data_IF_719025739988
#
_entry.id   IF_719025739988
#
_cell.length_a   1.000
_cell.length_b   1.000
_cell.length_c   1.000
_cell.angle_alpha   90.00
_cell.angle_beta   90.00
_cell.angle_gamma   90.00
#
_symmetry.space_group_name_H-M   'P 1'
#
loop_
_entity.id
_entity.type
_entity.pdbx_description
1 polymer ?
#
# COMPACT_ATOMS: atom_id res chain seq x y z
N UNK A 1 -0.68 0.51 -21.02
CA UNK A 1 -1.32 -0.28 -19.51
C UNK A 1 -1.99 0.02 -18.50
N UNK A 2 -2.78 0.32 -17.76
CA UNK A 2 -3.60 0.99 -16.39
C UNK A 2 -2.70 0.51 -15.45
N UNK A 3 -2.59 1.19 -14.25
CA UNK A 3 -1.92 1.19 -13.23
C UNK A 3 -2.84 1.12 -12.30
N UNK A 4 -2.63 -0.09 -11.42
CA UNK A 4 -3.44 0.07 -10.33
C UNK A 4 -2.90 0.17 -9.02
N UNK A 5 -3.34 1.25 -8.05
CA UNK A 5 -2.63 1.19 -6.32
C UNK A 5 -3.26 0.87 -5.92
N UNK A 6 -2.60 0.07 -4.94
CA UNK A 6 -3.11 -0.84 -3.78
C UNK A 6 -2.13 -0.60 -2.28
N UNK A 7 -3.06 -0.14 -1.25
CA UNK A 7 -2.78 0.30 -0.38
C UNK A 7 -2.76 -0.44 0.38
N UNK A 8 -1.58 -1.18 1.36
CA UNK A 8 -1.88 -2.05 1.98
C UNK A 8 -0.36 -1.91 3.37
N UNK A 9 -1.03 -2.62 4.63
CA UNK A 9 -1.09 -2.38 5.59
C UNK A 9 -0.74 -3.53 6.87
N UNK A 10 -0.07 -3.62 7.89
CA UNK A 10 -0.11 -4.62 8.65
C UNK A 10 -1.02 -5.64 9.32
N UNK A 11 -2.29 -4.92 8.19
CA UNK A 11 -3.19 -5.86 9.43
C UNK A 11 -3.42 -7.09 8.78
N UNK A 12 -4.42 -8.20 9.47
CA UNK A 12 -4.62 -8.95 8.67
C UNK A 12 -5.48 -9.46 7.09
N UNK A 13 -5.95 -8.16 7.18
CA UNK A 13 -7.15 -8.35 6.01
C UNK A 13 -6.09 -7.50 4.76
N UNK A 14 -5.00 -7.13 4.52
CA UNK A 14 -3.97 -6.92 3.80
C UNK A 14 -4.11 -8.30 2.45
N UNK A 15 -3.91 -9.72 2.97
CA UNK A 15 -3.94 -10.83 2.00
C UNK A 15 -5.39 -10.75 1.31
N UNK A 16 -6.66 -9.98 1.39
CA UNK A 16 -7.84 -10.00 1.07
C UNK A 16 -7.58 -8.70 0.00
N UNK A 17 -7.25 -7.85 1.00
CA UNK A 17 -6.88 -6.74 -0.15
C UNK A 17 -6.20 -6.34 -1.48
N UNK A 18 -4.52 -7.30 -1.07
CA UNK A 18 -3.79 -7.73 -2.14
C UNK A 18 -5.01 -9.03 -3.21
N UNK A 19 -5.67 -9.80 -2.65
CA UNK A 19 -6.47 -11.34 -3.60
C UNK A 19 -7.39 -10.14 -4.72
N UNK A 20 -8.15 -9.17 -3.85
CA UNK A 20 -8.80 -8.25 -4.83
C UNK A 20 -8.29 -7.69 -5.65
N UNK A 21 -6.92 -6.77 -5.34
CA UNK A 21 -6.24 -6.32 -6.30
C UNK A 21 -5.85 -6.91 -7.66
N UNK A 22 -5.20 -7.96 -7.19
CA UNK A 22 -4.78 -9.63 -8.25
C UNK A 22 -5.77 -9.80 -9.09
N UNK A 23 -7.19 -10.07 -8.51
CA UNK A 23 -8.30 -10.01 -9.90
C UNK A 23 -8.68 -9.12 -10.39
N UNK A 24 -8.87 -7.93 -9.66
CA UNK A 24 -8.88 -6.52 -10.66
C UNK A 24 -7.88 -6.53 -11.74
N UNK A 25 -6.79 -6.72 -11.17
CA UNK A 25 -5.05 -6.53 -12.25
C UNK A 25 -4.92 -7.47 -13.64
N UNK A 26 -5.87 -8.65 -13.05
CA UNK A 26 -6.15 -9.98 -14.50
C UNK A 26 -7.40 -9.26 -14.93
N UNK A 27 -8.30 -8.79 -14.44
CA UNK A 27 -9.67 -8.16 -15.46
C UNK A 27 -9.49 -7.03 -16.24
N UNK A 28 -8.25 -6.36 -15.64
CA UNK A 28 -8.18 -5.14 -16.43
C UNK A 28 -6.74 -5.31 -17.33
N UNK A 29 -6.01 -5.80 -17.30
CA UNK A 29 -4.84 -5.98 -17.41
C UNK A 29 -3.58 -4.99 -17.21
N UNK A 30 -3.96 -4.46 -15.99
CA UNK A 30 -3.21 -3.38 -15.68
C UNK A 30 -1.96 -4.27 -14.58
N UNK A 31 -1.04 -2.97 -14.43
CA UNK A 31 -0.03 -3.18 -13.55
C UNK A 31 -0.30 -2.56 -12.48
N UNK A 32 0.13 -3.23 -11.18
CA UNK A 32 0.13 -2.87 -9.82
C UNK A 32 1.06 -1.77 -9.06
N UNK A 33 0.92 -1.10 -8.42
CA UNK A 33 1.75 -0.33 -7.37
C UNK A 33 1.75 -0.63 -6.06
N UNK A 34 2.14 -1.51 -5.32
CA UNK A 34 1.92 -1.54 -3.87
C UNK A 34 2.20 -0.46 -2.70
N UNK A 35 1.52 -0.26 -2.19
CA UNK A 35 1.92 1.46 -1.16
C UNK A 35 1.62 0.67 0.54
N UNK A 36 2.97 0.99 1.10
CA UNK A 36 2.70 0.87 2.15
C UNK A 36 3.22 2.31 3.25
N UNK A 37 2.54 2.89 3.96
CA UNK A 37 3.14 3.99 4.58
C UNK A 37 3.31 4.10 5.87
N UNK A 38 4.29 4.30 6.52
CA UNK A 38 4.95 4.57 7.71
C UNK A 38 4.67 5.92 8.09
N UNK A 39 5.07 5.78 9.51
CA UNK A 39 4.88 6.96 10.11
C UNK A 39 6.57 8.37 9.69
N UNK A 40 6.15 9.25 9.33
CA UNK A 40 7.45 10.12 9.03
C UNK A 40 8.41 10.23 10.55
N UNK A 41 8.30 10.03 10.98
CA UNK A 41 9.13 10.10 12.33
C UNK A 41 10.13 8.97 12.37
N UNK A 42 9.19 7.73 11.94
CA UNK A 42 10.38 6.42 11.61
C UNK A 42 11.13 6.26 10.07
N UNK A 43 11.00 7.24 9.65
CA UNK A 43 11.78 7.26 7.80
C UNK A 43 12.32 8.37 7.84
N UNK A 44 13.87 7.69 7.67
CA UNK A 44 14.68 8.43 7.52
C UNK A 44 15.40 9.44 6.23
N UNK A 45 14.79 9.02 4.90
CA UNK A 45 15.23 8.74 4.08
C UNK A 45 14.16 8.99 2.61
N UNK A 46 12.85 9.00 3.46
CA UNK A 46 11.82 9.76 2.23
C UNK A 46 11.04 8.20 1.86
N UNK A 47 10.92 8.38 0.78
CA UNK A 47 10.26 7.10 -0.10
C UNK A 47 11.38 6.64 -1.06
N UNK A 48 10.84 5.09 -0.89
CA UNK A 48 12.23 4.21 -1.58
C UNK A 48 11.39 2.79 -2.30
N UNK A 49 11.59 2.73 -3.14
CA UNK A 49 11.13 1.74 -4.07
C UNK A 49 11.97 0.35 -3.45
N UNK A 50 10.74 -0.92 -3.97
CA UNK A 50 11.38 -1.85 -2.50
C UNK A 50 10.74 -3.02 -3.96
N UNK A 51 12.01 -4.18 -4.15
CA UNK A 51 11.90 -4.80 -5.34
C UNK A 51 11.68 -6.42 -4.66
N UNK A 52 10.69 -6.97 -5.03
CA UNK A 52 10.83 -8.84 -4.22
C UNK A 52 11.88 -9.47 -4.01
N UNK A 53 12.35 -10.21 -3.05
CA UNK A 53 13.62 -10.71 -2.79
C UNK A 53 14.32 -9.71 -2.28
N UNK A 54 14.40 -8.52 -1.81
CA UNK A 54 15.60 -7.74 -1.78
C UNK A 54 15.31 -7.62 0.28
N UNK A 55 16.72 -8.25 0.63
CA UNK A 55 16.66 -7.86 2.07
C UNK A 55 16.68 -6.58 2.51
N UNK A 56 16.09 -5.99 2.75
CA UNK A 56 16.34 -4.94 4.42
C UNK A 56 17.40 -4.21 5.11
N UNK A 57 18.16 -3.55 5.09
CA UNK A 57 19.26 -2.89 5.56
C UNK A 57 18.92 -3.39 7.14
N UNK A 58 19.84 -4.21 7.96
CA UNK A 58 20.19 -4.20 8.72
C UNK A 58 19.88 -2.57 10.16
N UNK A 59 19.65 -1.81 10.03
CA UNK A 59 19.50 -0.62 10.35
C UNK A 59 19.11 -0.05 12.24
N UNK A 60 18.84 -1.51 12.71
CA UNK A 60 18.49 -1.21 14.27
C UNK A 60 16.85 -1.28 14.40
N UNK A 61 17.16 -1.06 15.58
CA UNK A 61 15.63 -0.82 16.45
C UNK A 61 14.99 0.37 15.64
N UNK A 62 15.59 1.57 15.60
CA UNK A 62 14.63 2.52 15.12
C UNK A 62 14.11 2.26 13.96
N UNK A 63 14.23 1.24 13.04
CA UNK A 63 13.73 1.07 11.95
C UNK A 63 12.79 -0.19 11.85
N UNK A 64 12.59 -0.44 13.07
CA UNK A 64 11.26 -2.27 12.85
C UNK A 64 10.17 -1.26 12.39
N UNK A 65 9.52 -0.66 12.34
CA UNK A 65 8.23 -0.16 11.41
C UNK A 65 8.89 -0.13 10.16
N UNK A 66 9.54 0.80 9.45
CA UNK A 66 9.79 0.34 8.35
C UNK A 66 10.52 -0.81 8.02
N UNK A 67 10.73 -1.43 8.42
CA UNK A 67 11.14 -3.16 8.20
C UNK A 67 9.89 -4.07 8.14
N UNK A 68 8.74 -3.50 9.29
CA UNK A 68 7.53 -4.73 8.60
C UNK A 68 7.03 -4.02 7.48
N UNK A 69 6.94 -2.48 7.23
CA UNK A 69 6.45 -2.15 6.09
C UNK A 69 6.88 -2.72 4.71
N UNK A 70 8.67 -2.80 4.73
CA UNK A 70 9.11 -3.19 3.84
C UNK A 70 8.08 -4.81 3.58
N UNK A 71 8.19 -5.81 4.70
CA UNK A 71 7.66 -7.35 4.56
C UNK A 71 6.46 -7.30 4.06
N UNK A 72 5.86 -6.48 4.59
CA UNK A 72 4.80 -6.30 4.37
C UNK A 72 4.36 -6.18 2.48
N UNK A 73 5.35 -5.20 2.07
CA UNK A 73 5.67 -4.56 0.70
C UNK A 73 5.32 -6.15 -0.61
N UNK A 74 6.76 -6.66 0.54
CA UNK A 74 7.14 -8.02 -0.25
C UNK A 74 6.53 -8.98 -0.63
N UNK A 75 5.33 -9.34 0.42
CA UNK A 75 4.66 -10.15 0.64
C UNK A 75 3.47 -10.27 -0.48
N UNK A 76 3.24 -8.52 -0.26
CA UNK A 76 1.99 -8.44 -1.73
C UNK A 76 2.70 -8.24 -3.19
N UNK A 77 3.73 -7.75 -3.68
CA UNK A 77 4.43 -7.88 -4.34
C UNK A 77 4.60 -9.63 -5.03
N UNK A 78 5.20 -10.71 -4.01
CA UNK A 78 5.41 -11.79 -4.17
C UNK A 78 3.71 -12.80 -4.82
N UNK A 79 3.11 -12.24 -3.98
CA UNK A 79 1.72 -12.71 -4.27
C UNK A 79 0.99 -12.45 -6.17
N UNK A 80 1.34 -11.05 -6.16
CA UNK A 80 0.82 -10.80 -7.44
C UNK A 80 1.97 -11.39 -8.34
N UNK A 81 3.01 -11.11 -8.32
CA UNK A 81 3.89 -11.43 -9.62
C UNK A 81 3.51 -12.98 -10.04
N UNK A 82 3.26 -14.10 -8.35
CA UNK A 82 2.89 -15.44 -8.71
C UNK A 82 1.30 -15.37 -9.37
N UNK A 83 0.97 -14.57 -9.63
CA UNK A 83 -0.26 -14.63 -10.42
C UNK A 83 -0.26 -14.27 -11.93
N UNK A 84 1.42 -13.59 -11.85
CA UNK A 84 1.38 -13.26 -13.56
C UNK A 84 0.84 -11.71 -13.87
N UNK A 85 0.87 -10.90 -12.50
CA UNK A 85 0.79 -9.63 -12.32
C UNK A 85 2.22 -8.89 -11.98
N UNK A 86 2.69 -7.96 -13.23
CA UNK A 86 3.61 -7.28 -12.82
C UNK A 86 3.71 -6.06 -11.96
N UNK A 87 3.94 -5.93 -11.45
CA UNK A 87 4.19 -5.31 -9.56
C UNK A 87 5.42 -4.90 -8.91
N UNK A 88 5.19 -3.57 -8.70
CA UNK A 88 6.10 -3.11 -7.80
C UNK A 88 5.95 -2.55 -6.61
N UNK A 89 6.57 -2.25 -5.88
CA UNK A 89 6.30 -1.51 -4.30
C UNK A 89 6.76 -0.46 -3.97
N UNK A 90 6.51 0.42 -3.18
CA UNK A 90 6.76 1.17 -1.73
C UNK A 90 6.64 1.47 -0.89
N UNK A 91 7.52 1.87 0.11
CA UNK A 91 7.05 2.65 1.56
C UNK A 91 7.17 3.96 1.41
N UNK A 92 6.19 4.64 1.73
CA UNK A 92 6.26 5.95 2.01
C UNK A 92 6.15 6.34 3.18
N UNK A 93 6.46 7.81 3.53
CA UNK A 93 6.50 8.18 4.94
C UNK A 93 5.45 9.19 4.86
N UNK A 94 4.43 9.57 6.08
CA UNK A 94 3.86 10.62 6.42
C UNK A 94 2.51 9.82 6.25
N UNK A 95 1.23 10.78 6.29
CA UNK A 95 0.52 10.52 6.86
C UNK A 95 -0.67 9.55 5.60
N UNK A 96 -1.59 8.82 5.93
CA UNK A 96 -1.60 7.46 5.31
C UNK A 96 -2.61 8.11 3.94
N UNK A 97 -4.00 8.60 4.07
CA UNK A 97 -4.57 8.83 3.47
C UNK A 97 -3.83 10.28 2.07
N UNK A 98 -2.96 11.00 2.73
CA UNK A 98 -2.52 12.15 2.07
C UNK A 98 -1.37 11.54 1.14
N UNK A 99 -0.75 10.16 1.67
CA UNK A 99 0.19 9.44 0.96
C UNK A 99 -0.45 9.09 -0.49
N UNK A 100 -1.48 8.45 -0.03
CA UNK A 100 -1.63 7.50 -0.95
C UNK A 100 -2.36 8.45 -2.13
N UNK A 101 -2.96 9.36 -1.83
CA UNK A 101 -3.43 9.83 -2.84
C UNK A 101 -2.24 10.66 -3.73
N UNK A 102 -1.45 11.15 -3.04
CA UNK A 102 -0.41 12.05 -3.75
C UNK A 102 0.30 10.73 -4.21
N UNK A 103 0.55 9.53 -4.16
CA UNK A 103 1.06 8.48 -5.31
C UNK A 103 0.28 8.14 -6.58
N UNK A 104 -1.22 8.07 -6.02
CA UNK A 104 -1.80 7.83 -6.84
C UNK A 104 -2.08 8.84 -8.34
N UNK A 105 -2.17 10.04 -7.67
CA UNK A 105 -1.69 10.87 -8.97
C UNK A 105 -0.52 11.23 -9.75
N UNK A 106 0.75 11.01 -8.79
CA UNK A 106 1.68 10.63 -9.51
C UNK A 106 2.12 9.78 -10.62
N UNK A 107 1.57 8.69 -9.95
CA UNK A 107 1.56 7.32 -10.75
C UNK A 107 -0.07 7.47 -11.82
N UNK A 108 -0.79 8.16 -11.62
CA UNK A 108 -2.03 8.52 -12.57
C UNK A 108 -2.81 7.24 -12.85
N UNK A 109 -2.91 6.49 -11.27
CA UNK A 109 -3.49 5.94 -11.14
C UNK A 109 -4.86 5.44 -11.90
N UNK A 110 -5.56 4.26 -12.01
CA UNK A 110 -6.36 4.35 -12.61
C UNK A 110 -7.40 3.58 -11.33
N UNK A 111 -7.12 3.63 -10.28
CA UNK A 111 -7.70 2.89 -9.29
C UNK A 111 -6.96 2.98 -8.32
N UNK A 112 -7.29 2.73 -6.96
CA UNK A 112 -7.12 2.80 -5.89
C UNK A 112 -7.57 1.77 -5.02
N UNK A 113 -6.92 0.69 -4.54
CA UNK A 113 -7.82 -0.69 -3.88
C UNK A 113 -6.89 -0.32 -2.57
N UNK A 114 -8.18 -0.43 -1.59
CA UNK A 114 -7.28 -0.53 -0.25
C UNK A 114 -8.45 -1.37 1.02
N UNK A 115 -8.51 -1.54 1.78
CA UNK A 115 -9.40 -2.05 3.19
C UNK A 115 -10.20 -1.13 3.71
N UNK A 116 -11.36 -1.05 4.13
CA UNK A 116 -12.10 -0.24 5.26
C UNK A 116 -11.19 0.64 6.41
N UNK A 117 -10.62 -0.58 6.87
CA UNK A 117 -9.75 -0.13 8.33
C UNK A 117 -8.89 0.90 7.97
N UNK A 118 -8.57 1.18 9.68
CA UNK A 118 -7.15 2.38 9.68
C UNK A 118 -6.21 1.42 9.11
N UNK A 119 -5.44 2.19 8.36
CA UNK A 119 -4.10 1.24 7.33
C UNK A 119 -2.90 0.74 8.61
N UNK A 120 -2.61 1.78 9.32
CA UNK A 120 -1.40 1.78 10.39
C UNK A 120 -2.15 1.15 11.71
N UNK A 121 -1.76 0.63 12.53
CA UNK A 121 -1.53 0.63 13.71
C UNK A 121 -0.50 1.62 14.64
N UNK A 122 0.23 2.24 13.41
CA UNK A 122 0.94 3.42 14.11
C UNK A 122 0.18 4.85 13.95
N UNK A 123 -0.75 4.65 13.63
CA UNK A 123 -1.42 6.40 13.56
C UNK A 123 -2.56 5.87 14.27
N UNK A 124 -2.73 5.55 15.48
CA UNK A 124 -3.30 5.71 16.52
C UNK A 124 -4.24 7.27 17.29
N UNK A 125 -3.16 7.97 16.54
CA UNK A 125 -3.65 9.02 17.16
C UNK A 125 -4.89 9.85 15.76
N UNK A 126 -4.92 9.46 14.51
CA UNK A 126 -5.83 9.60 13.55
C UNK A 126 -6.89 9.23 13.83
N UNK A 127 -8.19 10.38 14.00
CA UNK A 127 -9.69 9.96 13.92
C UNK A 127 -10.48 9.68 12.74
N UNK A 128 -10.83 8.59 12.66
CA UNK A 128 -11.76 8.68 11.57
C UNK A 128 -11.28 7.15 10.39
N UNK A 129 -11.65 7.48 9.50
CA UNK A 129 -11.12 6.04 8.83
C UNK A 129 -10.66 6.22 7.66
N UNK A 130 -8.92 5.91 6.89
CA UNK A 130 -8.19 5.96 6.16
C UNK A 130 -9.09 6.26 5.01
N UNK A 131 -9.59 5.24 4.46
CA UNK A 131 -10.49 5.58 3.48
C UNK A 131 -11.47 6.37 3.35
N UNK A 132 -11.87 6.46 4.04
CA UNK A 132 -12.91 7.85 4.21
C UNK A 132 -12.49 8.88 3.58
N UNK A 133 -11.05 9.28 4.30
CA UNK A 133 -9.77 10.99 3.66
C UNK A 133 -9.47 10.18 2.21
N UNK A 134 -9.35 9.42 2.15
CA UNK A 134 -8.74 9.02 0.93
C UNK A 134 -10.12 9.13 -0.26
N UNK A 135 -11.54 8.54 0.05
CA UNK A 135 -12.87 8.92 -0.80
C UNK A 135 -12.66 10.16 -1.40
N UNK A 136 -12.65 11.29 -0.08
CA UNK A 136 -12.53 12.71 0.07
C UNK A 136 -12.12 13.19 -1.24
N UNK A 137 -10.43 12.91 -1.15
CA UNK A 137 -9.34 13.53 -1.77
C UNK A 137 -9.49 13.18 -3.20
N UNK A 138 -9.73 11.60 -3.09
CA UNK A 138 -8.73 11.17 -4.92
C UNK A 138 -9.48 11.35 -6.11
N UNK A 139 -8.79 11.59 -6.89
CA UNK A 139 -9.10 12.15 -8.35
C UNK A 139 -9.27 10.65 -9.17
N UNK A 140 -9.80 9.70 -9.18
CA UNK A 140 -9.65 8.65 -9.88
C UNK A 140 -10.67 7.12 -8.38
N UNK A 141 -11.06 6.31 -9.42
CA UNK A 141 -11.83 5.67 -8.67
C UNK A 141 -11.31 4.82 -7.12
N UNK A 142 -11.93 4.47 -6.21
CA UNK A 142 -11.24 3.91 -5.32
C UNK A 142 -12.44 2.71 -4.75
N UNK A 143 -11.90 1.50 -4.83
CA UNK A 143 -11.91 0.42 -4.50
C UNK A 143 -11.64 -0.28 -3.26
N UNK A 144 -12.94 -0.16 -2.11
CA UNK A 144 -12.56 -0.63 -0.98
C UNK A 144 -13.26 -1.87 -0.42
N UNK A 145 -12.28 -2.58 0.19
CA UNK A 145 -12.76 -3.71 0.84
C UNK A 145 -13.17 -3.91 2.13
N UNK A 146 -14.23 -3.88 1.93
CA UNK A 146 -15.25 -4.07 3.36
C UNK A 146 -15.31 -4.95 4.33
N UNK A 147 -15.29 -6.08 3.68
CA UNK A 147 -15.25 -7.32 4.51
C UNK A 147 -14.21 -7.60 5.64
N UNK A 148 -15.03 -7.94 6.52
CA UNK A 148 -13.82 -8.28 8.04
C UNK A 148 -13.17 -9.39 8.12
N UNK A 149 -12.24 -9.35 8.80
CA UNK A 149 -11.32 -10.47 9.04
C UNK A 149 -11.90 -12.05 9.52
#
# INVERSE_FOLDING_TARGET
MKTLLVAVDNSVIARKVVALATEQALALQAEVVVVCCVDASYSASGAFDIEAGEDPGDFGLALDEQNTAEAVVRMALAELQRAGVKARGKVVPGESAQSIVAQANELNAAMIIMGRRHLSSFNRLLKGSCSAAVIERASCPVLIDVRAD
#
